data_IF_263840453457
#
_entry.id   IF_263840453457
#
_cell.length_a   1.000
_cell.length_b   1.000
_cell.length_c   1.000
_cell.angle_alpha   90.00
_cell.angle_beta   90.00
_cell.angle_gamma   90.00
#
_symmetry.space_group_name_H-M   'P 1'
#
loop_
_entity.id
_entity.type
_entity.pdbx_description
1 polymer ?
#
# COMPACT_ATOMS: atom_id res chain seq x y z
N UNK A 1 -9.88 -0.65 -12.36
CA UNK A 1 -9.02 0.12 -11.78
C UNK A 1 -8.27 -1.13 -11.00
N UNK A 2 -6.99 -1.24 -11.14
CA UNK A 2 -6.40 -2.26 -9.92
C UNK A 2 -6.36 -1.66 -8.86
N UNK A 3 -7.25 -2.68 -7.65
CA UNK A 3 -7.13 -2.80 -6.08
C UNK A 3 -6.52 -2.30 -5.58
N UNK A 4 -5.05 -1.58 -6.09
CA UNK A 4 -3.78 -1.78 -5.14
C UNK A 4 -3.22 -0.42 -4.54
N UNK A 5 -4.62 0.58 -5.81
CA UNK A 5 -4.12 1.96 -5.17
C UNK A 5 -5.39 1.90 -4.73
N UNK A 6 -5.99 0.89 -3.72
CA UNK A 6 -7.08 1.80 -3.06
C UNK A 6 -6.95 1.85 -1.36
N UNK A 7 -6.04 1.46 -1.43
CA UNK A 7 -5.34 1.92 0.20
C UNK A 7 -4.12 3.11 -0.29
N UNK A 8 -3.89 3.58 0.25
CA UNK A 8 -3.45 4.78 1.08
C UNK A 8 -1.64 4.64 1.05
N UNK A 9 -1.03 5.13 0.04
CA UNK A 9 0.32 4.57 -0.18
C UNK A 9 1.27 4.45 0.95
N UNK A 10 1.12 5.18 2.16
CA UNK A 10 1.96 4.97 3.42
C UNK A 10 1.21 3.72 3.93
N UNK A 11 -0.02 3.45 3.45
CA UNK A 11 -0.36 1.82 4.31
C UNK A 11 0.16 0.65 3.83
N UNK A 12 0.73 0.70 2.22
CA UNK A 12 1.47 -0.28 1.86
C UNK A 12 3.05 -0.99 2.44
N UNK A 13 2.31 -2.23 2.18
CA UNK A 13 3.54 -3.15 2.43
C UNK A 13 4.62 -3.23 1.65
N UNK A 14 5.32 -4.16 1.44
CA UNK A 14 6.84 -3.86 1.00
C UNK A 14 6.24 -5.06 -0.37
N UNK A 15 4.61 -5.90 -0.01
CA UNK A 15 4.21 -6.66 -1.25
C UNK A 15 3.54 -5.73 -2.00
N UNK A 16 2.70 -4.85 -1.67
CA UNK A 16 1.99 -4.19 -2.29
C UNK A 16 2.88 -3.23 -2.95
N UNK A 17 3.65 -2.80 -2.61
CA UNK A 17 4.87 -1.70 -3.21
C UNK A 17 4.91 -2.15 -4.90
N UNK A 18 5.94 -3.81 -3.90
CA UNK A 18 6.60 -4.49 -5.27
C UNK A 18 5.37 -4.74 -6.68
N UNK A 19 4.07 -4.97 -5.83
CA UNK A 19 3.16 -5.27 -6.64
C UNK A 19 2.80 -4.01 -8.09
N UNK A 20 2.50 -3.10 -7.22
CA UNK A 20 2.50 -1.61 -7.66
C UNK A 20 3.66 -1.23 -8.59
N UNK A 21 5.18 -1.46 -8.29
CA UNK A 21 6.45 -1.48 -9.19
C UNK A 21 6.16 -2.21 -10.48
N UNK A 22 6.26 -3.61 -10.36
CA UNK A 22 5.69 -4.95 -11.49
C UNK A 22 4.46 -3.67 -12.54
N UNK A 23 3.57 -3.33 -11.70
CA UNK A 23 2.16 -2.32 -12.63
C UNK A 23 2.48 -1.59 -13.59
N UNK A 24 3.87 -1.07 -12.89
CA UNK A 24 4.15 0.80 -13.81
C UNK A 24 5.17 0.05 -14.47
N UNK A 25 5.92 -1.27 -14.82
CA UNK A 25 6.37 -1.47 -16.02
C UNK A 25 7.74 -1.31 -15.24
N UNK A 26 8.01 -1.04 -14.00
CA UNK A 26 9.72 -1.37 -13.44
C UNK A 26 10.50 -2.43 -13.83
N UNK A 27 11.43 -2.13 -14.05
CA UNK A 27 12.43 -3.45 -13.74
C UNK A 27 12.38 -4.45 -12.54
N UNK A 28 12.52 -5.90 -12.87
CA UNK A 28 12.49 -6.87 -11.60
C UNK A 28 13.88 -6.71 -11.12
N UNK A 29 15.04 -6.32 -11.03
CA UNK A 29 15.96 -5.69 -10.35
C UNK A 29 16.09 -4.98 -9.70
N UNK A 30 15.17 -3.96 -10.38
CA UNK A 30 15.04 -2.87 -9.35
C UNK A 30 13.88 -3.18 -7.80
N UNK A 31 12.64 -3.80 -7.96
CA UNK A 31 12.11 -4.06 -7.87
C UNK A 31 12.67 -4.95 -6.44
N UNK A 32 13.70 -5.78 -6.88
CA UNK A 32 14.47 -7.00 -5.80
C UNK A 32 15.24 -6.17 -5.01
N UNK A 33 15.87 -5.01 -5.65
CA UNK A 33 16.77 -4.28 -4.51
C UNK A 33 15.75 -3.69 -3.24
N UNK A 34 14.89 -3.15 -3.60
CA UNK A 34 13.81 -2.37 -2.81
C UNK A 34 12.71 -4.00 -1.81
N UNK A 35 12.66 -4.70 -2.08
CA UNK A 35 12.71 -6.28 -1.98
C UNK A 35 13.66 -6.58 -0.90
N UNK A 36 14.74 -6.23 -1.06
CA UNK A 36 15.77 -7.07 -0.02
C UNK A 36 15.95 -6.04 1.38
N UNK A 37 15.43 -4.70 1.02
CA UNK A 37 15.62 -3.70 2.44
C UNK A 37 14.13 -3.42 3.02
N UNK A 38 13.54 -4.73 2.53
CA UNK A 38 12.18 -4.48 2.98
C UNK A 38 11.25 -3.15 2.96
N UNK A 39 11.41 -2.60 2.02
CA UNK A 39 10.78 -0.96 1.24
C UNK A 39 9.57 -1.20 1.42
N UNK A 40 8.64 -0.35 2.60
CA UNK A 40 7.42 0.06 2.03
C UNK A 40 6.81 1.10 1.80
N UNK A 41 5.23 1.83 1.36
CA UNK A 41 5.24 3.03 1.11
C UNK A 41 5.64 4.19 2.20
N UNK A 42 5.62 4.07 3.38
CA UNK A 42 5.74 4.74 4.09
C UNK A 42 6.97 5.11 4.20
N UNK A 43 8.20 4.33 4.18
CA UNK A 43 9.57 4.48 3.92
C UNK A 43 9.81 5.19 3.00
N UNK A 44 8.85 4.48 1.54
CA UNK A 44 9.31 5.28 0.40
C UNK A 44 8.62 6.79 0.07
N UNK A 45 7.89 7.35 0.78
CA UNK A 45 7.06 8.37 1.46
C UNK A 45 8.39 9.88 2.09
N UNK A 46 9.28 9.43 2.94
CA UNK A 46 10.00 9.64 3.78
C UNK A 46 11.34 9.84 3.38
N UNK A 47 11.77 9.10 1.99
CA UNK A 47 13.62 8.79 2.21
C UNK A 47 13.75 9.67 0.76
N UNK A 48 15.11 9.56 0.74
CA UNK A 48 15.44 10.73 -0.32
C UNK A 48 16.36 10.15 -1.45
N UNK A 49 16.29 10.78 -2.73
CA UNK A 49 16.96 9.92 -3.48
C UNK A 49 18.49 9.23 -3.68
N UNK A 50 18.46 10.25 -2.52
CA UNK A 50 20.36 9.54 -2.55
C UNK A 50 21.15 8.58 -1.98
N UNK A 51 19.32 7.91 -1.01
CA UNK A 51 19.63 6.45 -0.03
C UNK A 51 19.00 5.63 -1.09
N UNK A 52 18.32 5.88 -1.98
CA UNK A 52 17.95 4.62 -2.96
C UNK A 52 19.23 4.38 -4.13
N UNK A 53 19.81 5.61 -4.52
CA UNK A 53 21.02 5.91 -5.22
C UNK A 53 21.78 5.20 -4.51
N UNK A 54 22.18 5.08 -3.13
CA UNK A 54 23.19 4.10 -1.92
C UNK A 54 22.91 2.73 -2.09
N UNK A 55 21.31 2.19 -2.56
CA UNK A 55 20.96 1.25 -2.75
C UNK A 55 21.31 0.37 -4.04
N UNK A 56 22.14 0.90 -5.08
CA UNK A 56 22.16 0.58 -6.32
C UNK A 56 21.24 1.05 -7.06
N UNK A 57 19.98 1.76 -6.99
CA UNK A 57 18.93 2.16 -8.10
C UNK A 57 19.52 3.53 -8.64
N UNK A 58 19.52 3.35 -9.85
CA UNK A 58 19.62 4.36 -10.90
C UNK A 58 19.50 5.88 -10.33
N UNK A 59 20.04 7.08 -10.71
CA UNK A 59 19.68 8.09 -9.99
C UNK A 59 17.91 8.56 -10.79
N UNK A 60 17.73 8.73 -12.21
CA UNK A 60 17.01 8.76 -13.01
C UNK A 60 15.70 8.10 -12.61
N UNK A 61 15.74 6.82 -12.34
CA UNK A 61 14.67 5.93 -11.83
C UNK A 61 14.29 5.66 -10.51
N UNK A 62 15.33 6.44 -9.41
CA UNK A 62 15.24 6.59 -8.10
C UNK A 62 14.02 7.86 -7.59
N UNK A 63 14.68 9.01 -8.76
CA UNK A 63 13.63 10.14 -9.08
C UNK A 63 11.97 9.79 -9.65
N UNK A 64 11.91 8.98 -11.02
CA UNK A 64 10.88 8.51 -11.03
C UNK A 64 10.17 7.71 -9.98
N UNK A 65 10.59 6.51 -9.72
CA UNK A 65 9.82 5.72 -8.18
C UNK A 65 8.80 6.82 -7.41
N UNK A 66 9.37 7.62 -6.64
CA UNK A 66 9.51 8.53 -6.22
C UNK A 66 8.27 9.51 -6.00
N UNK A 67 8.57 10.20 -7.35
CA UNK A 67 7.83 11.23 -7.84
C UNK A 67 6.54 10.72 -8.27
N UNK A 68 6.40 9.69 -9.03
CA UNK A 68 5.48 8.59 -8.79
C UNK A 68 4.34 8.18 -7.27
N UNK A 69 5.47 8.12 -6.50
CA UNK A 69 4.39 7.35 -5.40
C UNK A 69 3.91 9.00 -4.39
N UNK A 70 4.76 9.90 -4.68
CA UNK A 70 4.59 11.35 -3.87
C UNK A 70 2.95 11.89 -4.83
N UNK A 71 3.15 11.80 -6.24
CA UNK A 71 1.86 11.64 -7.14
C UNK A 71 0.72 10.86 -6.78
N UNK A 72 1.03 9.58 -6.68
CA UNK A 72 -0.24 8.95 -5.83
C UNK A 72 -0.50 9.35 -4.71
N UNK A 73 0.02 9.42 -3.68
CA UNK A 73 -0.22 9.74 -2.29
C UNK A 73 -0.97 11.12 -2.44
N UNK A 74 -0.58 11.72 -3.24
CA UNK A 74 -1.54 13.19 -3.53
C UNK A 74 -2.69 13.22 -4.32
N UNK A 75 -2.98 11.88 -5.26
CA UNK A 75 -4.10 11.80 -5.80
C UNK A 75 -5.04 11.18 -5.05
N UNK A 76 -4.72 10.45 -4.10
CA UNK A 76 -5.61 9.76 -2.89
C UNK A 76 -6.02 10.41 -1.94
N UNK A 77 -5.13 11.59 -1.28
CA UNK A 77 -5.38 12.90 -0.31
C UNK A 77 -6.51 13.71 -0.82
N UNK A 78 -6.20 14.00 -2.10
CA UNK A 78 -7.08 14.95 -3.00
C UNK A 78 -8.37 14.41 -3.46
N UNK A 79 -8.66 13.31 -2.74
CA UNK A 79 -9.94 12.42 -3.00
C UNK A 79 -11.20 12.46 -1.36
N UNK A 80 -10.39 12.88 -0.72
CA UNK A 80 -11.38 13.23 0.35
C UNK A 80 -12.28 14.35 -0.26
N UNK A 81 -13.75 13.86 -0.94
CA UNK A 81 -14.80 14.27 -1.06
C UNK A 81 -15.47 13.31 -2.50
N UNK A 82 -15.45 12.12 -2.33
CA UNK A 82 -16.64 11.12 -2.74
C UNK A 82 -17.25 10.16 -1.39
N UNK A 83 -18.21 10.43 -0.57
CA UNK A 83 -18.92 9.23 -0.12
C UNK A 83 -18.53 7.73 -0.61
N UNK A 84 -17.99 7.19 0.18
CA UNK A 84 -18.30 5.79 0.23
C UNK A 84 -19.15 5.74 1.37
N UNK A 85 -20.52 5.70 0.53
CA UNK A 85 -21.46 4.98 2.31
C UNK A 85 -21.17 3.32 1.87
N UNK A 86 -20.21 3.20 2.61
CA UNK A 86 -19.87 1.61 3.30
C UNK A 86 -21.12 1.36 4.19
N UNK A 87 -22.07 0.34 3.45
CA UNK A 87 -23.45 -0.12 4.39
C UNK A 87 -23.01 -0.96 5.12
N UNK A 88 -22.02 -0.54 6.25
CA UNK A 88 -21.80 -1.37 7.56
C UNK A 88 -23.18 -1.62 7.93
N UNK A 89 -23.95 -3.23 7.32
CA UNK A 89 -24.82 -3.88 7.90
C UNK A 89 -24.11 -4.37 9.45
N UNK A 90 -24.30 -4.00 10.50
CA UNK A 90 -23.84 -4.16 11.82
C UNK A 90 -24.88 -5.89 12.16
N UNK A 91 -24.57 -6.54 12.36
CA UNK A 91 -25.20 -7.74 12.80
C UNK A 91 -25.96 -7.38 13.78
N UNK A 92 -26.99 -7.05 14.02
CA UNK A 92 -28.20 -6.33 15.47
C UNK A 92 -28.18 -8.04 16.13
N UNK A 93 -27.28 -8.35 16.74
CA UNK A 93 -27.54 -9.82 17.49
C UNK A 93 -26.48 -9.65 18.55
N UNK A 94 -27.00 -9.01 20.22
CA UNK A 94 -26.25 -9.08 20.96
C UNK A 94 -25.96 -10.41 21.21
N UNK A 95 -24.55 -10.70 21.71
CA UNK A 95 -23.90 -12.27 21.97
C UNK A 95 -23.75 -12.17 23.46
N UNK A 96 -25.21 -13.19 23.44
CA UNK A 96 -25.28 -13.33 25.35
C UNK A 96 -24.70 -14.67 24.76
N UNK A 97 -23.62 -15.15 25.76
CA UNK A 97 -23.33 -16.33 26.06
C UNK A 97 -24.02 -16.72 27.35
N UNK A 98 -24.48 -18.14 26.90
CA UNK A 98 -24.76 -18.95 27.82
C UNK A 98 -25.25 -20.66 27.50
N UNK A 99 -24.10 -21.21 27.67
CA UNK A 99 -24.34 -22.68 27.76
C UNK A 99 -25.88 -23.25 27.56
N UNK A 100 -25.96 -24.89 26.75
CA UNK A 100 -26.27 -25.67 27.72
C UNK A 100 -26.31 -27.12 26.39
N UNK A 101 -25.44 -28.50 26.65
CA UNK A 101 -26.01 -29.36 26.29
C UNK A 101 -27.36 -29.83 26.54
N UNK A 102 -28.59 -30.56 25.58
CA UNK A 102 -28.14 -32.09 25.44
C UNK A 102 -29.48 -32.50 24.39
N UNK A 103 -28.95 -33.97 24.11
CA UNK A 103 -29.81 -34.61 23.27
C UNK A 103 -31.08 -35.05 24.09
N UNK A 104 -32.23 -35.59 23.25
CA UNK A 104 -32.60 -36.91 23.18
C UNK A 104 -34.20 -36.22 21.98
#
# INVERSE_FOLDING_TARGET
>A
MFQIEAKPVYKWNYKTLAKWLKYKGYDKKDINILKKDHFNGYIMLTIEVQDLISLGLEPEKAKLILSSLVDLSLKQDGHIEKSFDCEIILPSTPVKSTSSFSFD
#
